data_IF_146965767368
#
_entry.id   IF_146965767368
#
_cell.length_a   1.000
_cell.length_b   1.000
_cell.length_c   1.000
_cell.angle_alpha   90.00
_cell.angle_beta   90.00
_cell.angle_gamma   90.00
#
_symmetry.space_group_name_H-M   'P 1'
#
loop_
_entity.id
_entity.type
_entity.pdbx_description
1 polymer ?
#
# COMPACT_ATOMS: atom_id res chain seq x y z
N UNK A 1 26.49 -0.89 -20.58
CA UNK A 1 24.82 -1.07 -20.22
C UNK A 1 23.64 -0.39 -21.44
N UNK A 2 23.41 -0.95 -22.49
CA UNK A 2 22.33 0.31 -22.72
C UNK A 2 21.39 0.94 -22.07
N UNK A 3 21.49 2.47 -22.26
CA UNK A 3 20.26 3.02 -21.52
C UNK A 3 18.96 2.56 -22.44
N UNK A 4 18.04 2.32 -21.13
CA UNK A 4 16.53 2.42 -22.14
C UNK A 4 16.44 3.74 -23.02
N UNK A 5 15.72 3.86 -24.16
CA UNK A 5 15.38 4.26 -25.33
C UNK A 5 14.50 5.17 -24.56
N UNK A 6 14.39 6.61 -23.94
CA UNK A 6 13.23 7.18 -23.85
C UNK A 6 12.62 7.29 -25.03
N UNK A 7 11.20 7.21 -25.34
CA UNK A 7 10.51 7.56 -26.41
C UNK A 7 9.70 8.56 -26.25
N UNK A 8 9.90 10.00 -27.10
CA UNK A 8 9.30 11.29 -26.89
C UNK A 8 7.64 10.88 -27.73
N UNK A 9 6.54 11.47 -26.99
CA UNK A 9 5.04 11.68 -27.79
C UNK A 9 5.11 13.28 -27.33
N UNK A 10 5.35 13.64 -28.83
CA UNK A 10 4.50 15.47 -29.16
C UNK A 10 3.49 15.96 -28.65
N UNK A 11 3.20 17.02 -28.28
CA UNK A 11 1.48 17.28 -27.63
C UNK A 11 0.83 17.19 -28.63
N UNK A 12 1.24 18.11 -30.04
CA UNK A 12 0.33 18.25 -31.72
C UNK A 12 0.43 16.89 -32.23
N UNK A 13 0.92 15.81 -32.56
CA UNK A 13 1.17 14.79 -32.92
C UNK A 13 -0.23 13.64 -32.84
N UNK A 14 -0.63 13.12 -33.65
CA UNK A 14 -1.48 12.07 -33.55
C UNK A 14 -0.89 10.72 -33.05
N UNK A 15 -1.65 10.26 -31.76
CA UNK A 15 -2.61 9.83 -31.45
C UNK A 15 -2.69 10.76 -30.27
N UNK A 16 -1.98 11.89 -30.27
CA UNK A 16 -2.39 12.63 -28.61
C UNK A 16 -3.23 13.47 -29.11
N UNK A 17 -4.13 13.77 -28.34
CA UNK A 17 -5.46 14.93 -28.53
C UNK A 17 -5.05 15.85 -27.30
N UNK A 18 -5.41 17.18 -27.98
CA UNK A 18 -5.60 18.35 -26.30
C UNK A 18 -6.75 19.50 -26.82
N UNK A 19 -7.54 19.16 -25.90
CA UNK A 19 -8.28 19.67 -25.47
C UNK A 19 -8.13 21.13 -25.49
N UNK A 20 -8.19 22.06 -26.60
CA UNK A 20 -7.86 23.42 -26.62
C UNK A 20 -6.83 23.85 -28.25
N UNK A 21 -5.89 24.59 -28.63
CA UNK A 21 -5.35 24.37 -29.60
C UNK A 21 -3.82 23.87 -29.49
N UNK A 22 -3.46 23.45 -30.67
CA UNK A 22 -2.04 23.50 -30.96
C UNK A 22 -1.95 24.80 -31.67
N UNK A 23 -0.54 25.45 -30.63
CA UNK A 23 -0.21 26.67 -31.10
C UNK A 23 1.63 26.32 -31.46
N UNK A 24 1.89 27.66 -31.83
CA UNK A 24 3.74 27.62 -31.78
C UNK A 24 4.52 29.50 -31.44
N UNK A 25 3.92 29.84 -31.14
CA UNK A 25 3.45 31.35 -31.05
C UNK A 25 4.59 31.96 -29.54
N UNK A 26 4.89 30.49 -29.19
CA UNK A 26 5.85 30.71 -27.89
C UNK A 26 7.28 29.66 -28.32
N UNK A 27 8.33 30.39 -28.28
CA UNK A 27 9.39 29.77 -28.75
C UNK A 27 10.05 28.91 -27.79
N UNK A 28 10.35 28.03 -28.06
CA UNK A 28 11.58 26.67 -26.91
C UNK A 28 11.34 25.54 -27.24
N UNK A 29 9.80 24.90 -27.52
CA UNK A 29 8.75 24.12 -27.65
C UNK A 29 9.88 22.80 -28.78
N UNK A 30 9.43 21.68 -28.64
CA UNK A 30 10.09 20.63 -29.51
C UNK A 30 8.72 20.47 -31.05
N UNK A 31 8.96 19.72 -31.94
CA UNK A 31 8.28 19.00 -32.83
C UNK A 31 7.71 21.00 -33.28
N UNK A 32 6.39 20.38 -34.06
CA UNK A 32 5.69 21.86 -34.88
C UNK A 32 4.79 22.41 -33.80
N UNK A 33 4.60 22.14 -32.75
CA UNK A 33 4.02 23.02 -31.60
C UNK A 33 3.76 22.87 -30.31
N UNK A 34 2.71 23.17 -29.93
CA UNK A 34 2.46 22.51 -28.33
C UNK A 34 1.04 22.77 -28.23
N UNK A 35 0.18 21.95 -27.09
CA UNK A 35 -0.98 21.67 -26.55
C UNK A 35 -1.38 22.82 -25.47
N UNK A 36 -2.09 23.94 -26.06
CA UNK A 36 -2.45 25.27 -25.22
C UNK A 36 -3.75 24.83 -24.83
N UNK A 37 -4.19 23.87 -23.39
CA UNK A 37 -5.10 23.53 -22.88
C UNK A 37 -6.52 24.70 -22.64
N UNK A 38 -7.48 24.42 -22.53
CA UNK A 38 -8.28 25.31 -22.13
C UNK A 38 -8.18 25.58 -20.84
N UNK A 39 -8.37 26.86 -20.28
CA UNK A 39 -8.37 27.54 -18.89
C UNK A 39 -10.36 26.90 -18.54
N UNK A 40 -10.14 25.72 -17.99
CA UNK A 40 -10.88 24.94 -17.20
C UNK A 40 -10.61 23.86 -16.83
N UNK A 41 -11.30 23.65 -15.92
CA UNK A 41 -11.04 22.14 -14.79
C UNK A 41 -11.72 21.18 -15.94
N UNK A 42 -10.67 20.08 -15.57
CA UNK A 42 -11.11 19.18 -16.47
C UNK A 42 -11.11 18.65 -18.10
N UNK A 43 -10.47 19.99 -18.83
CA UNK A 43 -9.84 19.80 -20.00
C UNK A 43 -8.83 18.79 -19.61
N UNK A 44 -7.99 18.50 -20.96
CA UNK A 44 -6.96 17.76 -20.89
C UNK A 44 -5.98 17.55 -21.97
N UNK A 45 -5.13 17.33 -21.48
CA UNK A 45 -4.07 16.58 -22.86
C UNK A 45 -3.72 14.85 -22.65
N UNK A 46 -4.12 14.30 -23.45
CA UNK A 46 -3.76 12.83 -23.43
C UNK A 46 -3.24 12.84 -24.35
N UNK A 47 -1.94 11.06 -24.49
CA UNK A 47 -1.66 11.01 -24.78
C UNK A 47 -1.54 9.46 -24.65
N UNK A 48 -1.17 8.73 -26.51
CA UNK A 48 -1.39 6.99 -26.17
C UNK A 48 0.30 7.15 -26.76
N UNK A 49 0.99 6.31 -25.32
CA UNK A 49 2.11 5.47 -25.43
C UNK A 49 1.91 4.08 -25.13
N UNK A 50 3.38 3.53 -26.21
CA UNK A 50 3.46 2.07 -26.25
C UNK A 50 4.71 1.79 -25.40
N UNK A 51 4.55 0.59 -24.85
CA UNK A 51 5.79 -0.15 -23.81
C UNK A 51 5.73 -1.38 -24.46
N UNK A 52 7.01 -1.32 -24.68
CA UNK A 52 7.35 -3.16 -25.09
C UNK A 52 7.25 -3.77 -24.03
N UNK A 53 7.12 -3.31 -22.65
CA UNK A 53 6.77 -4.51 -21.62
C UNK A 53 6.21 -4.01 -20.35
N UNK A 54 5.45 -4.32 -19.73
CA UNK A 54 4.64 -4.07 -18.77
C UNK A 54 5.93 -3.58 -17.11
N UNK A 55 5.82 -2.38 -16.68
CA UNK A 55 6.66 -1.98 -15.97
C UNK A 55 6.67 -0.55 -15.53
N UNK A 56 7.47 0.06 -14.58
CA UNK A 56 7.44 1.33 -13.84
C UNK A 56 8.18 2.46 -15.22
N UNK A 57 7.61 3.42 -15.83
CA UNK A 57 7.70 4.18 -16.40
C UNK A 57 8.23 5.18 -15.38
N UNK A 58 9.32 6.30 -15.84
CA UNK A 58 9.51 7.47 -15.85
C UNK A 58 8.63 8.13 -16.55
N UNK A 59 8.09 9.09 -16.78
CA UNK A 59 6.98 10.16 -17.78
C UNK A 59 7.95 11.34 -17.03
N UNK A 60 8.50 12.10 -18.23
CA UNK A 60 9.06 13.39 -18.17
C UNK A 60 7.90 14.27 -18.81
N UNK A 61 7.36 15.37 -18.44
CA UNK A 61 6.06 16.05 -19.16
C UNK A 61 7.11 17.23 -19.17
N UNK A 62 7.24 17.90 -20.38
CA UNK A 62 7.84 19.18 -20.49
C UNK A 62 7.01 19.97 -20.85
N UNK A 63 6.50 21.21 -20.07
CA UNK A 63 5.61 22.35 -19.91
C UNK A 63 6.32 23.80 -19.46
N UNK A 64 4.99 24.53 -19.87
CA UNK A 64 5.71 26.34 -19.92
C UNK A 64 4.08 26.23 -19.39
N UNK A 65 4.25 27.11 -17.75
CA UNK A 65 3.79 28.07 -17.30
C UNK A 65 3.93 29.41 -16.81
N UNK A 66 3.67 30.58 -17.77
CA UNK A 66 4.26 31.92 -17.66
C UNK A 66 3.54 32.87 -16.28
N UNK A 67 2.92 31.96 -15.71
CA UNK A 67 2.36 32.71 -14.77
C UNK A 67 3.12 32.30 -13.40
N UNK A 68 2.73 33.29 -11.87
CA UNK A 68 3.09 32.36 -10.79
C UNK A 68 2.64 31.98 -10.12
N UNK A 69 1.10 31.65 -10.08
CA UNK A 69 0.49 30.58 -9.57
C UNK A 69 0.43 29.32 -10.43
N UNK A 70 0.48 28.12 -9.51
CA UNK A 70 0.58 26.88 -9.92
C UNK A 70 -0.79 26.27 -10.67
N UNK A 71 -0.62 25.40 -12.28
CA UNK A 71 -1.89 24.85 -12.49
C UNK A 71 -1.59 23.71 -12.11
N UNK A 72 -1.84 22.50 -11.07
CA UNK A 72 -2.03 21.00 -11.09
C UNK A 72 -2.95 20.38 -11.52
N UNK A 73 -2.43 18.76 -12.46
CA UNK A 73 -3.26 18.57 -12.57
C UNK A 73 -3.35 16.84 -12.00
N UNK A 74 -4.38 16.11 -12.08
CA UNK A 74 -4.25 14.64 -11.84
C UNK A 74 -3.62 13.96 -13.25
N UNK A 75 -2.61 13.19 -12.73
CA UNK A 75 -2.28 12.14 -14.35
C UNK A 75 -3.11 10.94 -14.31
N UNK A 76 -4.02 10.88 -15.25
CA UNK A 76 -4.78 9.58 -15.24
C UNK A 76 -3.87 8.28 -15.82
N UNK A 77 -3.73 6.64 -15.63
CA UNK A 77 -3.18 6.15 -16.53
C UNK A 77 -4.68 5.09 -16.75
N UNK A 78 -4.74 4.69 -18.20
CA UNK A 78 -5.66 3.89 -18.56
C UNK A 78 -6.85 4.26 -17.79
N UNK A 79 -7.35 5.48 -17.27
CA UNK A 79 -8.79 5.75 -17.14
C UNK A 79 -8.21 5.79 -15.47
N UNK A 80 -7.27 5.77 -14.71
CA UNK A 80 -7.66 5.03 -13.32
C UNK A 80 -5.96 6.28 -12.95
N UNK A 81 -6.38 7.23 -12.09
CA UNK A 81 -5.39 8.22 -11.14
C UNK A 81 -4.26 7.66 -10.74
N UNK A 82 -3.33 8.09 -11.34
CA UNK A 82 -2.23 7.31 -11.23
C UNK A 82 -1.01 8.24 -10.35
N UNK A 83 -1.74 9.27 -10.33
CA UNK A 83 -0.68 10.37 -9.13
C UNK A 83 -1.73 11.57 -9.08
N UNK A 84 -2.97 12.23 -8.11
CA UNK A 84 -2.92 13.38 -8.06
C UNK A 84 -2.64 14.69 -7.83
N UNK A 85 -2.93 15.92 -8.34
CA UNK A 85 -2.66 17.21 -7.97
C UNK A 85 -0.93 17.71 -8.53
N UNK A 86 -0.27 16.28 -9.24
CA UNK A 86 1.10 17.07 -9.98
C UNK A 86 1.30 18.52 -10.23
N UNK A 87 2.15 19.27 -9.77
CA UNK A 87 2.52 20.97 -9.49
C UNK A 87 2.76 21.04 -11.18
N UNK A 88 2.14 22.03 -11.92
CA UNK A 88 3.15 22.47 -12.63
C UNK A 88 3.63 23.80 -12.52
N UNK A 89 4.30 24.54 -11.59
CA UNK A 89 4.72 25.89 -11.05
C UNK A 89 4.96 26.50 -12.24
N UNK A 90 5.15 27.74 -11.93
CA UNK A 90 5.13 29.07 -12.80
C UNK A 90 7.17 29.06 -13.02
N UNK A 91 7.01 28.74 -14.59
CA UNK A 91 8.42 28.62 -15.10
C UNK A 91 9.06 30.24 -15.69
N UNK A 92 8.23 31.17 -14.90
CA UNK A 92 8.92 32.20 -14.96
C UNK A 92 8.23 33.51 -16.65
N UNK A 93 8.08 32.59 -17.65
CA UNK A 93 7.50 33.06 -18.93
C UNK A 93 7.07 31.88 -19.82
N UNK A 94 6.10 32.01 -20.99
CA UNK A 94 5.97 30.94 -21.59
C UNK A 94 6.90 30.42 -22.74
N UNK A 95 7.94 31.55 -22.86
CA UNK A 95 9.11 30.71 -23.61
C UNK A 95 9.71 30.15 -23.01
N UNK A 96 9.78 29.92 -21.74
CA UNK A 96 10.52 29.50 -20.61
C UNK A 96 9.94 28.03 -20.39
N UNK A 97 10.53 26.93 -20.55
CA UNK A 97 9.99 25.30 -20.83
C UNK A 97 10.95 24.69 -19.55
N UNK A 98 10.31 23.68 -18.78
CA UNK A 98 10.65 23.00 -17.24
C UNK A 98 10.04 21.62 -18.02
N UNK A 99 10.80 20.78 -17.00
CA UNK A 99 10.51 19.49 -16.81
C UNK A 99 9.89 19.17 -15.34
N UNK A 100 8.51 18.32 -15.27
CA UNK A 100 8.16 17.81 -13.95
C UNK A 100 8.36 15.91 -14.79
N UNK A 101 8.89 15.50 -13.79
CA UNK A 101 8.78 14.01 -13.44
C UNK A 101 7.72 13.37 -12.95
N UNK A 102 7.75 12.44 -13.07
CA UNK A 102 6.43 11.48 -12.53
C UNK A 102 7.09 9.57 -12.27
N UNK A 103 6.48 8.94 -11.77
CA UNK A 103 6.84 6.89 -11.71
C UNK A 103 5.62 6.65 -11.51
N UNK A 104 5.04 5.92 -13.03
CA UNK A 104 3.54 5.21 -13.35
C UNK A 104 3.69 4.19 -13.99
N UNK A 105 2.87 3.27 -13.62
CA UNK A 105 3.22 1.63 -13.71
C UNK A 105 2.28 1.18 -15.56
N UNK A 106 3.42 1.55 -16.29
CA UNK A 106 2.58 0.83 -17.97
C UNK A 106 1.86 -0.60 -17.72
N UNK A 107 1.15 -0.79 -18.54
CA UNK A 107 1.18 -2.43 -18.98
C UNK A 107 1.84 -2.45 -20.64
N UNK A 108 2.10 -3.69 -20.65
CA UNK A 108 2.49 -4.19 -22.18
C UNK A 108 1.47 -3.74 -23.45
N UNK A 109 2.01 -3.00 -24.09
CA UNK A 109 1.20 -2.35 -25.14
C UNK A 109 1.22 -1.20 -25.29
N UNK A 110 -0.30 -0.69 -25.32
CA UNK A 110 -0.40 0.63 -25.58
C UNK A 110 -1.04 1.47 -24.19
N UNK A 111 -1.28 2.41 -23.65
CA UNK A 111 -1.43 2.93 -22.53
C UNK A 111 -1.99 4.25 -23.05
N UNK A 112 -3.21 5.03 -21.93
CA UNK A 112 -3.16 6.29 -22.23
C UNK A 112 -3.10 7.07 -21.12
N UNK A 113 -1.71 8.28 -20.99
CA UNK A 113 -1.58 9.02 -20.23
C UNK A 113 -2.35 10.24 -20.05
N UNK A 114 -3.43 10.45 -19.64
CA UNK A 114 -4.27 11.66 -19.42
C UNK A 114 -3.63 12.46 -18.70
N UNK A 115 -3.29 14.08 -18.70
CA UNK A 115 -3.74 15.66 -17.58
C UNK A 115 -4.00 15.85 -17.35
N UNK A 116 -4.73 16.08 -16.12
CA UNK A 116 -6.42 16.32 -15.70
C UNK A 116 -5.72 17.42 -14.79
N UNK A 117 -6.29 19.12 -15.33
CA UNK A 117 -6.44 19.95 -14.87
C UNK A 117 -7.23 20.34 -13.27
N UNK A 118 -6.91 20.10 -12.38
CA UNK A 118 -7.58 20.25 -11.49
C UNK A 118 -8.50 21.62 -10.41
N UNK A 119 -7.94 22.72 -11.30
CA UNK A 119 -8.57 24.10 -11.09
C UNK A 119 -8.95 24.43 -12.55
N UNK A 120 -9.92 25.75 -12.21
CA UNK A 120 -10.57 26.57 -13.55
C UNK A 120 -9.23 27.37 -14.17
N UNK A 121 -7.90 27.19 -13.70
CA UNK A 121 -6.92 27.63 -14.78
C UNK A 121 -6.56 27.51 -15.34
N UNK A 122 -6.91 25.64 -16.10
CA UNK A 122 -6.76 25.25 -16.51
C UNK A 122 -5.38 24.34 -16.26
N UNK A 123 -4.83 23.90 -17.49
CA UNK A 123 -3.63 23.02 -17.63
C UNK A 123 -2.07 24.26 -18.21
N UNK A 124 -0.86 24.06 -17.62
CA UNK A 124 -0.08 24.53 -18.20
C UNK A 124 0.28 23.87 -19.91
N UNK A 125 1.27 24.90 -20.81
CA UNK A 125 1.14 24.54 -22.05
C UNK A 125 1.52 23.55 -21.86
N UNK A 126 1.36 22.02 -22.59
CA UNK A 126 2.59 20.74 -22.69
C UNK A 126 2.99 20.74 -24.22
N UNK A 127 4.06 20.59 -24.03
CA UNK A 127 5.24 20.26 -25.02
C UNK A 127 4.86 19.10 -25.55
N UNK A 128 5.77 18.12 -24.72
CA UNK A 128 5.88 16.78 -25.06
C UNK A 128 6.02 15.91 -23.56
N UNK A 129 5.76 14.51 -23.60
CA UNK A 129 6.01 13.62 -23.00
C UNK A 129 7.17 12.86 -23.16
N UNK A 130 8.32 12.81 -22.57
CA UNK A 130 9.56 11.86 -22.41
C UNK A 130 8.96 10.67 -21.63
N UNK A 131 8.53 9.09 -21.86
CA UNK A 131 8.42 8.19 -21.43
C UNK A 131 9.94 7.42 -21.69
N UNK A 132 10.81 7.15 -20.46
CA UNK A 132 10.97 6.19 -20.06
C UNK A 132 10.56 5.09 -19.34
N UNK A 133 10.17 3.91 -20.35
CA UNK A 133 9.85 2.91 -19.57
C UNK A 133 11.26 2.37 -19.04
N UNK A 134 11.20 2.78 -17.60
CA UNK A 134 12.50 1.65 -17.32
C UNK A 134 12.45 0.64 -17.32
N UNK A 135 12.95 0.01 -18.09
CA UNK A 135 13.68 -1.51 -17.20
C UNK A 135 13.21 -1.56 -16.14
N UNK A 136 12.56 -2.56 -15.21
CA UNK A 136 12.93 -2.59 -13.92
C UNK A 136 14.08 -1.85 -13.78
N UNK A 137 14.68 -2.66 -12.50
CA UNK A 137 15.50 -3.18 -12.23
C UNK A 137 15.76 -4.22 -13.41
N UNK A 138 16.04 -4.09 -14.54
CA UNK A 138 16.57 -5.46 -15.78
C UNK A 138 17.24 -6.34 -13.84
N UNK A 139 16.71 -7.88 -13.36
CA UNK A 139 17.28 -8.13 -12.09
C UNK A 139 18.71 -8.47 -12.90
N UNK A 140 19.69 -7.38 -12.37
CA UNK A 140 20.64 -7.21 -12.97
C UNK A 140 22.01 -8.59 -13.23
N UNK A 141 21.39 -8.64 -14.17
CA UNK A 141 21.28 -10.41 -14.76
C UNK A 141 21.57 -11.30 -13.73
N UNK A 142 20.49 -11.04 -13.17
CA UNK A 142 20.66 -12.00 -11.92
C UNK A 142 21.63 -13.19 -12.20
N UNK A 143 22.77 -13.53 -11.30
CA UNK A 143 23.21 -15.19 -10.98
C UNK A 143 22.23 -16.11 -11.48
N UNK A 144 22.57 -16.83 -12.25
CA UNK A 144 21.37 -18.11 -12.59
C UNK A 144 20.66 -18.07 -10.98
N UNK A 145 19.24 -18.49 -10.89
CA UNK A 145 18.63 -18.75 -9.82
C UNK A 145 19.57 -20.25 -9.11
N UNK A 146 19.73 -20.06 -7.96
CA UNK A 146 20.44 -20.95 -7.08
C UNK A 146 19.77 -22.48 -6.67
N UNK A 147 18.53 -22.24 -7.64
CA UNK A 147 17.89 -23.46 -7.42
C UNK A 147 17.16 -23.64 -5.94
N UNK A 148 15.89 -24.25 -6.69
CA UNK A 148 14.88 -24.31 -5.31
C UNK A 148 15.81 -25.31 -3.79
N UNK A 149 15.71 -24.52 -2.85
CA UNK A 149 15.97 -25.11 -1.50
C UNK A 149 15.75 -26.48 -1.23
N UNK A 150 15.91 -27.68 -1.02
CA UNK A 150 15.90 -28.97 -0.54
C UNK A 150 14.83 -29.12 0.79
N UNK A 151 14.03 -27.65 1.07
CA UNK A 151 13.52 -27.30 1.93
C UNK A 151 12.10 -26.94 1.52
N UNK A 152 12.18 -26.78 0.30
CA UNK A 152 10.74 -26.36 -0.55
C UNK A 152 10.17 -27.96 -1.03
N UNK A 153 9.04 -28.65 -0.89
CA UNK A 153 8.38 -29.90 -1.23
C UNK A 153 7.08 -28.93 -1.92
N UNK A 154 6.19 -30.20 -2.64
CA UNK A 154 5.36 -29.80 -3.58
C UNK A 154 5.35 -28.94 -4.58
N UNK A 155 4.20 -29.16 -5.73
CA UNK A 155 4.47 -28.43 -6.88
C UNK A 155 3.36 -27.59 -7.04
N UNK A 156 1.87 -27.93 -6.40
CA UNK A 156 0.80 -26.55 -6.22
C UNK A 156 -0.11 -27.12 -5.04
N UNK A 157 0.36 -26.26 -3.66
CA UNK A 157 1.45 -25.52 -3.52
C UNK A 157 2.83 -25.85 -3.07
N UNK A 158 3.67 -25.62 -3.63
CA UNK A 158 5.20 -25.08 -3.30
C UNK A 158 5.48 -24.83 -2.06
N UNK A 159 5.71 -25.69 -0.63
CA UNK A 159 5.98 -24.83 0.47
C UNK A 159 7.15 -25.34 0.82
N UNK A 160 7.92 -23.95 1.63
CA UNK A 160 9.29 -23.97 1.82
C UNK A 160 9.11 -23.86 3.57
N UNK A 161 10.19 -24.76 4.12
CA UNK A 161 10.21 -24.50 5.65
C UNK A 161 11.97 -24.16 6.04
N UNK A 162 12.66 -22.68 7.06
CA UNK A 162 13.46 -23.25 7.68
C UNK A 162 13.42 -22.68 8.65
N UNK A 163 14.15 -23.85 9.66
CA UNK A 163 14.27 -23.11 11.29
C UNK A 163 14.89 -22.26 11.52
N UNK A 164 14.82 -21.23 11.54
CA UNK A 164 15.41 -20.01 11.74
C UNK A 164 14.60 -19.26 13.19
N UNK A 165 15.39 -18.72 13.72
CA UNK A 165 14.73 -17.87 14.56
C UNK A 165 13.80 -16.73 15.02
N UNK A 166 13.12 -16.20 15.79
CA UNK A 166 12.66 -15.16 15.33
C UNK A 166 13.24 -13.94 15.26
N UNK A 167 13.00 -12.85 14.12
CA UNK A 167 13.66 -12.24 13.62
C UNK A 167 13.60 -11.61 12.37
N UNK A 168 14.01 -10.67 11.72
CA UNK A 168 14.08 -10.34 10.42
C UNK A 168 14.79 -10.94 9.51
N UNK A 169 14.70 -11.62 8.40
CA UNK A 169 15.10 -11.57 7.08
C UNK A 169 14.94 -11.39 5.80
N UNK A 170 15.80 -11.23 5.21
CA UNK A 170 15.73 -10.91 3.43
C UNK A 170 15.72 -12.55 3.11
N UNK A 171 14.22 -12.13 2.28
CA UNK A 171 14.08 -13.38 1.79
C UNK A 171 14.03 -12.97 -0.10
N UNK A 172 14.92 -13.81 -0.51
CA UNK A 172 14.88 -13.41 -2.25
C UNK A 172 14.37 -14.74 -2.90
N UNK A 173 13.25 -14.58 -4.29
CA UNK A 173 12.86 -15.54 -4.40
C UNK A 173 12.56 -14.85 -6.07
N UNK A 174 12.89 -16.20 -7.00
CA UNK A 174 13.23 -16.12 -8.26
C UNK A 174 11.66 -17.00 -8.39
N UNK A 175 10.70 -15.95 -9.26
CA UNK A 175 9.27 -16.48 -9.37
C UNK A 175 9.13 -16.92 -11.03
N UNK A 176 8.71 -17.36 -11.81
CA UNK A 176 8.75 -18.21 -12.85
C UNK A 176 9.05 -19.21 -12.95
N UNK A 177 9.63 -19.96 -14.74
CA UNK A 177 10.22 -21.12 -15.11
C UNK A 177 10.64 -20.96 -16.87
N UNK A 178 12.22 -21.53 -16.70
CA UNK A 178 12.46 -22.01 -18.15
C UNK A 178 11.39 -22.51 -19.13
N UNK A 179 11.06 -23.75 -18.87
CA UNK A 179 10.16 -24.37 -19.75
C UNK A 179 8.44 -23.72 -19.61
N UNK A 180 8.19 -23.50 -19.10
CA UNK A 180 6.72 -23.50 -19.20
C UNK A 180 6.26 -21.92 -17.78
N UNK A 181 4.98 -21.53 -18.59
CA UNK A 181 4.74 -20.28 -18.14
C UNK A 181 3.83 -21.16 -16.57
N UNK A 182 3.88 -19.31 -15.59
CA UNK A 182 3.07 -19.84 -14.15
C UNK A 182 2.22 -19.01 -14.19
N UNK A 183 1.56 -19.01 -12.49
CA UNK A 183 0.65 -18.21 -11.65
C UNK A 183 1.16 -18.15 -10.46
N UNK A 184 2.20 -17.64 -9.86
CA UNK A 184 2.84 -17.22 -8.49
C UNK A 184 2.32 -16.31 -7.43
N UNK A 185 1.37 -16.94 -6.39
CA UNK A 185 1.75 -15.62 -4.83
C UNK A 185 2.75 -16.66 -3.90
N UNK A 186 3.00 -15.78 -3.05
CA UNK A 186 3.88 -15.97 -1.58
C UNK A 186 2.61 -15.71 -0.48
N UNK A 187 2.80 -16.49 0.52
CA UNK A 187 2.37 -16.19 1.39
C UNK A 187 3.32 -16.56 3.11
N UNK A 188 3.42 -16.00 3.54
CA UNK A 188 4.33 -16.79 4.75
C UNK A 188 3.43 -16.76 6.03
N UNK A 189 4.02 -18.04 7.22
CA UNK A 189 3.03 -18.18 8.31
C UNK A 189 1.99 -18.73 8.21
N UNK A 190 1.28 -17.31 9.06
CA UNK A 190 -0.17 -17.55 9.54
C UNK A 190 -0.95 -16.70 8.56
N UNK A 191 -0.83 -16.97 7.43
CA UNK A 191 -1.30 -16.98 5.75
C UNK A 191 -1.23 -15.20 5.05
N UNK A 192 -0.18 -14.84 6.27
CA UNK A 192 0.81 -12.86 5.84
C UNK A 192 1.11 -13.21 4.43
N UNK A 193 0.06 -12.27 3.42
CA UNK A 193 0.38 -12.25 2.16
C UNK A 193 1.18 -11.40 1.90
N UNK A 194 2.69 -11.92 0.94
CA UNK A 194 3.96 -11.39 0.46
C UNK A 194 3.92 -10.62 -0.85
N UNK A 195 3.45 -11.38 -1.97
CA UNK A 195 3.56 -11.35 -3.08
C UNK A 195 1.87 -11.88 -3.49
N UNK A 196 1.26 -10.81 -4.09
CA UNK A 196 -0.15 -11.21 -5.16
C UNK A 196 0.29 -12.14 -6.08
N UNK A 197 -0.79 -12.59 -6.45
CA UNK A 197 -0.80 -13.66 -7.85
C UNK A 197 0.25 -13.01 -9.03
N UNK A 198 0.87 -13.31 -9.24
CA UNK A 198 1.82 -12.60 -10.49
C UNK A 198 1.61 -13.93 -11.66
N UNK A 199 1.80 -13.16 -13.19
CA UNK A 199 1.85 -13.94 -13.88
C UNK A 199 3.10 -14.35 -14.83
N UNK A 200 3.57 -15.00 -14.95
CA UNK A 200 5.01 -15.11 -16.41
C UNK A 200 4.85 -15.90 -17.15
N UNK A 201 5.15 -15.46 -18.39
CA UNK A 201 5.47 -16.40 -19.53
C UNK A 201 6.98 -17.78 -19.66
N UNK A 202 6.53 -18.73 -20.10
CA UNK A 202 7.47 -19.67 -20.25
C UNK A 202 8.73 -18.89 -20.69
N UNK A 203 10.08 -19.24 -19.74
CA UNK A 203 11.56 -18.52 -20.46
C UNK A 203 11.81 -17.37 -19.09
N UNK A 204 10.67 -16.88 -18.62
CA UNK A 204 10.98 -15.87 -17.72
C UNK A 204 10.90 -16.25 -16.27
N UNK A 205 11.97 -15.66 -15.48
CA UNK A 205 12.20 -15.46 -14.66
C UNK A 205 12.34 -14.27 -13.64
N UNK A 206 11.51 -13.80 -12.85
CA UNK A 206 11.48 -12.43 -11.90
C UNK A 206 12.06 -12.74 -10.53
N UNK A 207 13.04 -12.15 -10.20
CA UNK A 207 13.91 -11.86 -9.12
C UNK A 207 12.71 -10.79 -8.29
N UNK A 208 11.89 -11.65 -7.01
CA UNK A 208 11.39 -10.30 -6.10
C UNK A 208 12.36 -10.64 -4.44
N UNK A 209 12.59 -9.77 -3.69
CA UNK A 209 13.25 -9.17 -2.75
C UNK A 209 12.67 -8.89 -1.57
N UNK A 210 12.16 -9.11 -0.34
CA UNK A 210 11.30 -9.13 0.60
C UNK A 210 12.24 -9.18 2.16
N UNK A 211 11.73 -8.23 2.83
CA UNK A 211 11.95 -8.57 4.00
C UNK A 211 10.69 -9.10 5.01
N UNK A 212 10.82 -9.93 5.93
CA UNK A 212 9.98 -10.96 6.40
C UNK A 212 10.23 -10.49 8.05
N UNK A 213 9.27 -10.53 8.65
CA UNK A 213 9.53 -10.74 10.24
C UNK A 213 9.08 -12.48 10.74
N UNK A 214 10.09 -12.56 11.28
CA UNK A 214 9.53 -14.07 11.68
C UNK A 214 9.03 -14.26 13.12
N UNK A 215 8.10 -15.01 13.49
CA UNK A 215 7.43 -14.87 15.00
C UNK A 215 7.03 -16.17 15.45
N UNK A 216 7.20 -16.11 16.84
CA UNK A 216 6.86 -17.24 17.23
C UNK A 216 5.51 -16.79 19.14
N UNK A 217 4.37 -16.98 18.66
CA UNK A 217 3.58 -17.47 17.57
C UNK A 217 3.77 -16.56 16.29
N UNK A 218 3.23 -17.70 14.87
CA UNK A 218 3.28 -17.14 13.70
C UNK A 218 2.77 -15.93 13.53
N UNK A 219 1.12 -16.32 13.85
CA UNK A 219 -0.10 -15.39 14.16
C UNK A 219 -0.39 -14.47 15.39
N UNK A 220 -1.08 -14.56 15.84
CA UNK A 220 -1.93 -13.76 17.06
C UNK A 220 -0.80 -14.29 18.20
N UNK A 221 0.14 -13.47 18.84
CA UNK A 221 0.31 -13.15 20.47
C UNK A 221 0.20 -14.38 21.05
N UNK A 222 -1.07 -14.10 21.63
CA UNK A 222 -1.73 -14.68 22.61
C UNK A 222 -1.98 -16.95 22.28
N UNK A 223 -1.82 -17.04 20.72
CA UNK A 223 -1.68 -17.77 19.97
C UNK A 223 -3.24 -18.53 20.03
N UNK A 224 -3.84 -17.47 19.90
CA UNK A 224 -5.45 -17.88 19.69
C UNK A 224 -5.57 -18.18 18.11
N UNK A 225 -6.23 -19.33 18.05
CA UNK A 225 -6.41 -19.73 16.93
C UNK A 225 -4.93 -20.87 16.04
N UNK A 226 -3.99 -20.79 16.77
CA UNK A 226 -2.87 -21.56 16.90
C UNK A 226 -1.46 -21.00 16.84
N UNK A 227 -0.60 -21.57 17.52
CA UNK A 227 0.82 -21.08 17.18
C UNK A 227 1.54 -21.22 16.52
N UNK A 228 1.68 -22.05 15.53
CA UNK A 228 1.88 -22.47 14.05
C UNK A 228 3.15 -22.97 13.87
N UNK A 229 4.14 -23.05 13.12
CA UNK A 229 5.73 -23.69 13.28
C UNK A 229 6.32 -23.50 12.95
N UNK A 230 7.30 -23.46 14.38
CA UNK A 230 8.48 -22.53 14.67
C UNK A 230 9.31 -22.27 13.69
N UNK A 231 10.21 -21.45 13.50
CA UNK A 231 10.62 -21.25 11.61
C UNK A 231 9.92 -20.21 10.98
N UNK A 232 10.51 -20.47 9.87
CA UNK A 232 10.08 -19.45 8.12
C UNK A 232 9.17 -20.63 7.67
N UNK A 233 8.03 -20.22 7.67
CA UNK A 233 7.43 -21.44 6.39
C UNK A 233 6.60 -20.28 5.30
N UNK A 234 7.15 -20.99 4.26
CA UNK A 234 6.19 -19.63 3.15
C UNK A 234 5.88 -20.87 2.42
N UNK A 235 4.48 -20.65 1.60
CA UNK A 235 3.77 -20.95 0.68
C UNK A 235 3.80 -20.19 -0.84
N UNK A 236 4.02 -21.04 -1.97
CA UNK A 236 3.87 -20.54 -3.26
C UNK A 236 2.44 -21.40 -3.86
N UNK A 237 1.37 -20.68 -4.53
CA UNK A 237 0.25 -20.60 -4.43
C UNK A 237 -0.04 -19.94 -5.99
N UNK A 238 -1.09 -20.75 -6.22
CA UNK A 238 -2.15 -20.28 -7.71
C UNK A 238 -2.22 -21.10 -8.61
N UNK A 239 -2.33 -20.69 -9.89
CA UNK A 239 -2.96 -21.98 -10.74
C UNK A 239 -1.93 -22.77 -11.07
N UNK A 240 -0.75 -22.59 -11.66
CA UNK A 240 0.36 -22.69 -11.75
C UNK A 240 1.40 -22.62 -11.38
N UNK A 241 2.34 -22.70 -9.85
CA UNK A 241 3.30 -21.68 -8.85
C UNK A 241 4.58 -22.32 -9.77
N UNK A 242 5.29 -21.12 -9.88
CA UNK A 242 6.71 -21.36 -10.18
C UNK A 242 7.76 -20.80 -9.28
N UNK A 243 8.46 -21.68 -8.92
CA UNK A 243 9.88 -21.13 -7.88
C UNK A 243 11.20 -21.61 -8.84
N UNK A 244 11.85 -20.83 -9.03
CA UNK A 244 12.82 -21.14 -10.12
C UNK A 244 14.49 -21.20 -8.59
N UNK A 245 13.82 -20.17 -7.83
CA UNK A 245 15.23 -20.31 -6.63
C UNK A 245 14.57 -19.51 -5.35
N UNK A 246 14.88 -19.86 -4.35
CA UNK A 246 14.83 -19.23 -2.96
C UNK A 246 16.21 -18.94 -2.47
N UNK A 247 16.64 -18.06 -1.74
CA UNK A 247 17.16 -17.50 -0.25
C UNK A 247 16.70 -17.13 0.75
N UNK A 248 17.11 -17.49 1.77
CA UNK A 248 16.72 -17.09 3.19
C UNK A 248 18.07 -16.47 4.17
N UNK A 249 18.30 -15.33 4.18
CA UNK A 249 19.49 -14.81 5.34
C UNK A 249 18.62 -13.68 6.26
N UNK A 250 19.45 -13.44 7.04
CA UNK A 250 19.26 -12.47 8.32
C UNK A 250 19.17 -10.82 8.05
N UNK A 251 18.06 -9.96 8.04
CA UNK A 251 18.07 -9.31 7.38
C UNK A 251 18.98 -8.06 8.18
N UNK A 252 19.38 -7.41 7.08
CA UNK A 252 20.46 -6.00 8.21
C UNK A 252 19.16 -5.21 8.33
N UNK A 253 19.18 -4.44 9.65
CA UNK A 253 19.12 -3.64 10.37
C UNK A 253 17.48 -2.38 9.34
N UNK A 254 16.42 -3.83 8.91
CA UNK A 254 15.34 -3.11 8.54
C UNK A 254 14.83 -2.28 8.93
N UNK A 255 13.84 -0.85 8.46
CA UNK A 255 12.69 0.00 9.56
C UNK A 255 11.76 -1.44 9.52
N UNK A 256 11.02 -1.19 10.94
CA UNK A 256 10.16 -1.92 11.48
C UNK A 256 9.25 -1.64 11.30
N UNK A 257 7.99 -1.75 10.82
CA UNK A 257 6.61 -1.08 11.59
C UNK A 257 5.48 -2.21 12.31
N UNK A 258 5.97 -2.29 13.59
CA UNK A 258 5.22 -2.65 14.42
C UNK A 258 4.05 -2.38 14.72
N UNK A 259 2.83 -3.35 14.58
CA UNK A 259 1.14 -3.30 14.73
C UNK A 259 0.65 -3.64 15.80
N UNK A 260 -0.12 -2.75 16.83
CA UNK A 260 -0.47 -2.98 18.12
C UNK A 260 -2.06 -2.89 17.97
N UNK A 261 -2.76 -4.21 17.76
CA UNK A 261 -4.43 -3.97 17.69
C UNK A 261 -5.33 -5.08 18.08
N UNK A 262 -6.54 -4.97 17.28
CA UNK A 262 -7.54 -6.08 17.69
C UNK A 262 -7.47 -6.85 16.54
N UNK A 263 -8.83 -8.12 16.18
CA UNK A 263 -9.03 -8.94 15.49
C UNK A 263 -9.07 -8.16 13.76
N UNK A 264 -9.32 -6.89 13.89
CA UNK A 264 -9.38 -6.43 12.55
C UNK A 264 -7.62 -5.92 12.02
N UNK A 265 -6.51 -6.19 12.80
CA UNK A 265 -5.65 -5.73 12.77
C UNK A 265 -4.58 -7.41 12.14
N UNK A 266 -5.32 -8.07 13.00
CA UNK A 266 -4.28 -9.24 13.35
C UNK A 266 -4.39 -10.33 11.86
N UNK A 267 -3.22 -11.58 12.42
CA UNK A 267 -2.99 -12.16 11.27
C UNK A 267 -3.96 -13.61 11.62
N UNK A 268 -4.89 -14.01 11.20
CA UNK A 268 -5.77 -14.57 11.19
C UNK A 268 -5.35 -16.47 10.47
N UNK A 269 -4.65 -17.17 11.26
CA UNK A 269 -4.35 -18.53 10.73
C UNK A 269 -5.38 -19.02 10.32
N UNK A 270 -6.80 -18.95 10.81
CA UNK A 270 -7.61 -19.66 9.38
C UNK A 270 -8.69 -19.01 9.12
N UNK A 271 -9.24 -19.01 7.93
CA UNK A 271 -9.96 -18.50 7.09
C UNK A 271 -11.61 -18.63 7.20
N UNK A 272 -12.39 -17.66 6.93
CA UNK A 272 -12.35 -16.76 6.32
C UNK A 272 -11.37 -15.17 6.87
N UNK A 273 -11.37 -15.42 8.15
CA UNK A 273 -11.39 -13.79 8.89
C UNK A 273 -9.69 -12.97 8.18
N UNK A 274 -9.67 -12.31 8.21
CA UNK A 274 -8.48 -11.15 7.86
C UNK A 274 -7.88 -10.27 8.14
N UNK A 275 -7.09 -9.82 8.99
CA UNK A 275 -6.06 -8.06 9.46
C UNK A 275 -6.17 -7.94 8.34
N UNK A 276 -6.08 -6.15 8.36
CA UNK A 276 -5.78 -5.59 7.23
C UNK A 276 -3.94 -5.86 7.51
N UNK A 277 -3.72 -5.60 8.54
CA UNK A 277 -2.37 -5.68 8.98
C UNK A 277 -1.34 -7.48 8.35
N UNK A 278 -2.54 -8.23 8.02
CA UNK A 278 -2.10 -9.12 7.61
C UNK A 278 -1.80 -9.55 5.98
N UNK A 279 -2.25 -7.85 5.12
CA UNK A 279 -2.04 -8.18 3.84
C UNK A 279 -1.50 -7.09 3.54
N UNK A 280 -1.20 -5.92 4.71
CA UNK A 280 -0.40 -4.71 4.61
C UNK A 280 1.28 -5.05 3.51
N UNK A 281 2.06 -5.98 4.64
CA UNK A 281 2.94 -7.07 3.64
C UNK A 281 3.27 -6.56 2.29
N UNK A 282 2.18 -6.93 1.30
CA UNK A 282 2.03 -6.29 -0.44
C UNK A 282 2.49 -5.15 -0.59
N UNK A 283 2.39 -4.24 0.14
CA UNK A 283 2.37 -3.33 0.01
C UNK A 283 3.74 -2.75 0.34
N UNK A 284 4.68 -3.34 0.58
CA UNK A 284 6.18 -3.10 1.95
C UNK A 284 7.08 -3.62 0.68
N UNK A 285 7.95 -2.72 0.11
CA UNK A 285 9.78 -3.50 -0.55
C UNK A 285 10.18 -3.68 0.77
N UNK A 286 11.76 -4.04 0.04
CA UNK A 286 12.60 -4.69 0.88
C UNK A 286 12.99 -3.96 1.76
N UNK A 287 14.02 -4.02 3.01
CA UNK A 287 14.39 -3.00 3.57
C UNK A 287 13.53 -2.16 4.85
N UNK A 288 12.05 -2.68 4.95
CA UNK A 288 11.17 -2.26 5.61
C UNK A 288 10.32 -3.96 5.63
N UNK A 289 10.18 -3.90 6.94
CA UNK A 289 9.28 -5.22 7.51
C UNK A 289 7.94 -5.10 8.39
N UNK A 290 6.59 -5.77 8.39
CA UNK A 290 5.88 -5.42 8.97
C UNK A 290 5.96 -6.50 9.80
N UNK A 291 5.95 -5.65 11.54
CA UNK A 291 5.77 -6.87 12.60
C UNK A 291 4.10 -7.02 13.26
N UNK A 292 3.60 -7.48 13.14
CA UNK A 292 1.48 -7.59 13.34
C UNK A 292 1.98 -8.43 14.78
N UNK A 293 1.52 -7.80 15.76
CA UNK A 293 1.03 -7.93 17.52
C UNK A 293 -0.34 -7.72 17.37
N UNK A 294 -0.85 -7.71 16.64
CA UNK A 294 -2.44 -7.69 16.51
C UNK A 294 -3.12 -8.91 17.07
N UNK A 295 -4.16 -9.11 17.85
CA UNK A 295 -4.69 -10.14 18.67
C UNK A 295 -6.36 -9.77 18.77
N UNK A 296 -6.91 -10.81 18.62
CA UNK A 296 -8.66 -11.12 18.34
C UNK A 296 -9.22 -10.54 19.57
N UNK A 297 -10.12 -9.86 19.57
CA UNK A 297 -10.81 -9.61 20.96
C UNK A 297 -9.95 -8.60 21.79
N UNK A 298 -8.99 -8.26 21.63
CA UNK A 298 -8.18 -6.93 22.68
C UNK A 298 -8.65 -5.51 22.66
N UNK A 299 -9.11 -5.14 23.80
CA UNK A 299 -9.33 -3.67 23.73
C UNK A 299 -7.79 -2.88 24.20
N UNK A 300 -7.51 -1.12 24.12
CA UNK A 300 -6.93 -0.16 24.24
C UNK A 300 -6.10 -0.99 25.77
N UNK A 301 -6.74 -1.20 26.54
CA UNK A 301 -6.65 -1.43 27.86
C UNK A 301 -5.61 -3.12 28.02
N UNK A 302 -6.61 -4.08 27.88
CA UNK A 302 -5.95 -5.61 27.75
C UNK A 302 -4.74 -5.63 26.86
N UNK A 303 -4.64 -4.94 25.16
CA UNK A 303 -3.36 -5.16 24.71
C UNK A 303 -2.26 -5.00 25.64
N UNK A 304 -2.49 -3.42 26.19
CA UNK A 304 -1.45 -2.68 27.22
C UNK A 304 -0.95 -3.64 28.32
N UNK A 305 -2.15 -4.14 28.81
CA UNK A 305 -1.98 -5.11 30.02
C UNK A 305 -1.75 -6.56 29.94
N UNK A 306 -1.55 -7.45 29.01
CA UNK A 306 -1.69 -8.67 28.90
C UNK A 306 0.21 -8.94 28.10
N UNK A 307 0.45 -9.62 29.46
CA UNK A 307 2.13 -10.05 28.83
C UNK A 307 2.49 -10.42 27.73
N UNK A 308 1.69 -11.54 27.28
CA UNK A 308 2.48 -11.80 25.68
C UNK A 308 1.71 -10.86 24.82
N UNK A 309 1.30 -9.48 24.65
CA UNK A 309 1.37 -8.56 23.36
C UNK A 309 1.61 -7.20 23.65
N UNK A 310 1.59 -6.16 24.10
CA UNK A 310 2.63 -4.91 23.98
C UNK A 310 3.77 -5.23 25.29
N UNK A 311 3.80 -5.64 26.26
CA UNK A 311 4.55 -6.11 27.35
C UNK A 311 5.74 -6.93 26.18
N UNK A 312 5.59 -7.76 25.06
CA UNK A 312 6.08 -8.58 24.86
C UNK A 312 7.08 -7.93 23.26
N UNK A 313 6.05 -6.96 22.71
CA UNK A 313 6.45 -5.90 21.53
C UNK A 313 7.32 -4.98 21.76
N UNK A 314 7.05 -4.23 22.76
CA UNK A 314 7.62 -3.15 23.76
C UNK A 314 9.51 -3.31 23.06
N UNK A 315 9.65 -4.50 24.30
CA UNK A 315 11.17 -4.62 23.86
C UNK A 315 11.93 -4.98 23.16
N UNK A 316 11.22 -5.10 21.82
CA UNK A 316 11.50 -5.29 20.13
C UNK A 316 12.25 -3.77 19.61
N UNK A 317 10.99 -2.70 20.10
CA UNK A 317 11.00 -1.68 19.37
C UNK A 317 12.67 -0.95 19.81
N UNK A 318 12.80 -0.58 18.35
CA UNK A 318 14.04 0.25 18.04
C UNK A 318 13.76 1.41 17.65
N UNK A 319 14.97 2.89 17.66
CA UNK A 319 15.11 3.92 17.52
C UNK A 319 14.50 3.80 15.51
N UNK A 320 13.29 4.95 15.62
CA UNK A 320 12.82 5.33 14.38
C UNK A 320 11.70 3.98 13.96
N UNK A 321 11.82 2.85 14.72
CA UNK A 321 10.40 2.46 14.23
C UNK A 321 9.46 2.38 14.18
N UNK A 322 8.73 2.42 13.13
CA UNK A 322 7.20 2.90 13.92
C UNK A 322 6.17 1.65 14.15
N UNK A 323 5.18 2.28 15.05
CA UNK A 323 4.74 1.53 16.16
C UNK A 323 2.52 2.04 15.69
N UNK A 324 2.23 0.93 15.05
CA UNK A 324 0.75 1.76 14.57
C UNK A 324 -0.20 1.19 15.66
N UNK A 325 -0.83 2.17 16.59
CA UNK A 325 -1.77 1.50 17.41
C UNK A 325 -3.23 1.95 16.88
N UNK A 326 -3.84 0.31 17.01
CA UNK A 326 -5.03 0.61 16.47
C UNK A 326 -6.31 -0.04 17.44
N UNK A 327 -7.32 0.89 18.16
CA UNK A 327 -7.99 0.13 19.25
C UNK A 327 -9.63 0.97 18.86
N UNK A 328 -10.76 0.22 19.56
CA UNK A 328 -11.75 0.77 19.83
C UNK A 328 -13.14 -0.18 19.70
N UNK A 329 -12.63 -1.37 18.59
CA UNK A 329 -13.63 -2.41 18.29
C UNK A 329 -14.47 -2.63 19.98
N UNK A 330 -13.02 -3.19 20.60
CA UNK A 330 -13.28 -4.20 22.00
C UNK A 330 -13.45 -3.21 23.10
N UNK A 331 -12.89 -1.73 22.99
CA UNK A 331 -13.39 -0.81 24.06
C UNK A 331 -15.15 -0.25 24.11
N UNK A 332 -15.88 -1.58 24.51
CA UNK A 332 -17.33 -1.28 24.30
C UNK A 332 -17.77 -0.46 25.37
N UNK A 333 -16.99 -0.58 26.48
CA UNK A 333 -17.83 -0.16 27.90
C UNK A 333 -16.85 0.84 28.54
N UNK A 334 -14.81 1.45 27.62
CA UNK A 334 -14.23 2.04 28.36
C UNK A 334 -14.35 3.34 28.39
N UNK A 335 -14.13 4.36 29.30
CA UNK A 335 -14.36 5.33 29.58
C UNK A 335 -12.92 5.92 29.23
N UNK A 336 -13.75 7.30 28.66
CA UNK A 336 -12.86 8.15 27.82
C UNK A 336 -11.34 8.93 28.53
N UNK A 337 -11.73 8.25 29.58
CA UNK A 337 -10.45 8.91 30.36
C UNK A 337 -9.64 7.57 30.39
N UNK A 338 -9.87 6.47 30.39
CA UNK A 338 -9.33 5.10 30.95
C UNK A 338 -8.68 4.75 28.88
N UNK A 339 -9.41 5.06 28.17
CA UNK A 339 -8.91 4.82 26.63
C UNK A 339 -8.24 5.82 26.57
N UNK A 340 -7.74 7.44 26.75
CA UNK A 340 -6.72 7.97 26.75
C UNK A 340 -5.58 8.16 27.56
N UNK A 341 -6.01 7.25 28.99
CA UNK A 341 -4.93 6.66 29.94
C UNK A 341 -3.89 5.52 28.69
N UNK A 342 -4.77 4.44 28.51
CA UNK A 342 -4.13 3.56 28.26
C UNK A 342 -3.36 3.61 26.75
N UNK A 343 -4.23 4.26 25.39
CA UNK A 343 -2.94 5.18 24.57
C UNK A 343 -1.49 6.04 24.74
N UNK A 344 -1.83 6.90 25.81
CA UNK A 344 -1.18 7.70 26.61
C UNK A 344 0.07 7.16 26.82
N UNK A 345 0.02 6.20 27.22
CA UNK A 345 0.73 4.89 28.09
C UNK A 345 1.43 4.30 27.19
N UNK A 346 0.97 3.68 26.08
CA UNK A 346 1.40 3.13 24.84
C UNK A 346 2.57 4.01 24.39
N UNK A 347 2.14 5.52 23.64
CA UNK A 347 2.83 6.18 23.17
C UNK A 347 4.06 6.73 23.90
N UNK A 348 4.19 7.13 25.36
CA UNK A 348 5.23 7.50 25.94
C UNK A 348 6.16 6.36 25.91
N UNK A 349 5.78 4.91 26.07
CA UNK A 349 6.62 3.65 26.31
C UNK A 349 7.53 3.78 25.14
N UNK A 350 6.36 3.24 23.88
CA UNK A 350 7.39 3.48 22.19
C UNK A 350 8.29 4.61 22.11
N UNK A 351 7.97 5.80 22.48
CA UNK A 351 9.08 6.98 22.73
C UNK A 351 10.30 6.52 23.56
N UNK A 352 10.08 6.18 24.61
CA UNK A 352 11.17 5.73 25.55
C UNK A 352 11.90 4.71 24.62
N UNK A 353 11.28 4.25 23.94
CA UNK A 353 12.24 3.50 23.46
C UNK A 353 13.23 3.88 21.95
N UNK A 354 12.73 5.19 21.66
CA UNK A 354 13.23 5.73 20.87
C UNK A 354 12.23 5.52 19.31
N UNK A 355 11.28 4.37 19.29
CA UNK A 355 10.15 4.54 18.27
C UNK A 355 9.16 5.48 18.39
N UNK A 356 8.62 5.72 16.91
CA UNK A 356 7.47 6.89 16.28
C UNK A 356 6.21 6.27 16.51
N UNK A 357 5.15 6.33 17.62
CA UNK A 357 4.05 6.16 17.66
C UNK A 357 3.29 6.60 16.44
N UNK A 358 2.67 5.90 16.03
CA UNK A 358 1.14 6.58 15.21
C UNK A 358 -0.43 5.82 15.54
N UNK A 359 -1.13 7.02 15.73
CA UNK A 359 -2.58 6.40 16.02
C UNK A 359 -3.01 6.04 14.99
N UNK A 360 -3.69 4.93 15.05
CA UNK A 360 -4.92 4.67 14.08
C UNK A 360 -6.32 4.51 14.52
N UNK A 361 -6.99 5.41 13.65
CA UNK A 361 -8.66 5.09 14.18
C UNK A 361 -9.05 3.89 13.74
N UNK A 362 -9.85 3.27 14.48
CA UNK A 362 -10.47 1.71 13.99
C UNK A 362 -11.38 1.87 12.67
N UNK A 363 -11.12 0.86 11.67
CA UNK A 363 -12.31 1.09 10.58
C UNK A 363 -13.83 0.67 10.89
N UNK A 364 -14.44 1.48 10.19
CA UNK A 364 -16.23 1.03 10.37
C UNK A 364 -16.67 -0.33 10.60
N UNK A 365 -17.76 -0.72 11.32
CA UNK A 365 -18.46 -1.29 10.96
C UNK A 365 -19.31 -1.62 9.67
N UNK A 366 -19.76 -2.73 9.29
CA UNK A 366 -21.09 -2.25 8.74
C UNK A 366 -22.24 -2.41 9.06
N UNK A 367 -22.59 -1.52 9.54
CA UNK A 367 -23.85 -0.99 10.30
C UNK A 367 -24.44 -0.14 9.65
N UNK A 368 -25.68 -0.05 9.01
CA UNK A 368 -26.09 1.32 8.37
C UNK A 368 -27.83 1.74 9.31
N UNK A 369 -27.77 2.70 9.08
CA UNK A 369 -29.23 3.49 9.23
C UNK A 369 -29.72 4.14 7.74
N UNK A 370 -30.75 3.24 7.09
CA UNK A 370 -30.60 3.95 5.82
C UNK A 370 -29.26 3.46 5.10
N UNK A 371 -28.82 4.57 4.31
CA UNK A 371 -27.62 4.66 3.68
C UNK A 371 -26.52 5.23 4.28
N UNK A 372 -26.70 5.42 5.51
CA UNK A 372 -25.73 6.10 6.49
C UNK A 372 -25.20 5.15 7.64
N UNK A 373 -24.57 5.50 7.77
CA UNK A 373 -23.62 4.01 9.05
C UNK A 373 -23.78 4.72 10.24
N UNK A 374 -24.48 3.87 11.48
CA UNK A 374 -24.94 4.34 13.15
C UNK A 374 -24.01 4.60 13.39
N UNK A 375 -23.97 5.17 14.90
CA UNK A 375 -22.96 5.67 15.73
C UNK A 375 -22.12 4.46 15.94
N UNK A 376 -22.79 2.92 16.88
CA UNK A 376 -21.90 2.37 16.63
C UNK A 376 -20.65 1.60 15.79
N UNK A 377 -21.12 2.18 14.09
CA UNK A 377 -20.79 1.97 13.09
C UNK A 377 -18.84 2.48 13.26
N UNK A 378 -19.35 4.07 13.98
CA UNK A 378 -18.33 5.08 13.84
C UNK A 378 -17.50 4.88 15.32
N UNK A 379 -17.88 3.59 15.79
CA UNK A 379 -17.15 3.64 17.11
C UNK A 379 -17.79 4.55 18.75
N UNK A 380 -18.98 5.09 18.56
CA UNK A 380 -19.34 5.77 19.86
C UNK A 380 -20.01 4.21 20.48
N UNK A 381 -19.24 3.98 21.63
CA UNK A 381 -19.28 2.87 22.47
C UNK A 381 -20.72 2.56 23.42
N UNK A 382 -21.05 2.03 24.07
CA UNK A 382 -21.71 1.70 24.63
C UNK A 382 -22.15 2.66 26.05
N UNK A 383 -21.06 3.52 26.06
CA UNK A 383 -21.09 4.36 27.40
C UNK A 383 -21.38 5.57 26.39
N UNK A 384 -21.26 6.16 25.40
CA UNK A 384 -21.31 7.15 24.62
C UNK A 384 -20.37 7.88 24.37
N UNK A 385 -18.87 7.78 24.89
CA UNK A 385 -17.64 7.83 23.79
C UNK A 385 -17.02 7.57 22.39
N UNK A 386 -16.87 8.44 22.02
CA UNK A 386 -16.97 8.99 20.63
C UNK A 386 -15.55 8.50 20.64
N UNK A 387 -14.98 6.75 20.09
CA UNK A 387 -13.33 6.66 20.41
C UNK A 387 -12.14 7.46 19.32
N UNK A 388 -12.83 7.36 18.23
CA UNK A 388 -12.02 7.71 17.15
C UNK A 388 -11.70 9.60 17.67
N UNK A 389 -12.56 10.30 18.13
CA UNK A 389 -12.85 11.24 18.36
C UNK A 389 -11.90 11.74 19.47
N UNK A 390 -11.39 10.64 20.43
CA UNK A 390 -10.72 10.43 21.49
C UNK A 390 -9.15 10.47 20.75
N UNK A 391 -8.95 9.93 20.03
CA UNK A 391 -7.59 9.52 19.12
C UNK A 391 -7.03 10.24 18.28
N UNK A 392 -7.95 11.12 18.18
CA UNK A 392 -7.79 12.68 16.86
C UNK A 392 -7.22 13.66 18.09
N UNK A 393 -7.66 13.88 19.02
CA UNK A 393 -8.11 14.89 20.16
C UNK A 393 -6.52 14.43 20.70
N UNK A 394 -6.04 13.28 20.97
CA UNK A 394 -4.71 12.78 21.41
C UNK A 394 -3.63 13.03 20.92
N UNK A 395 -4.13 13.18 19.36
CA UNK A 395 -2.76 13.02 18.59
C UNK A 395 -2.93 14.33 18.60
N UNK A 396 -3.37 15.35 18.02
CA UNK A 396 -3.14 16.50 18.12
C UNK A 396 -2.35 17.40 19.99
N UNK A 397 -2.93 16.68 20.74
CA UNK A 397 -2.24 17.04 21.96
C UNK A 397 -0.86 16.83 22.62
N UNK A 398 -0.57 15.51 22.22
CA UNK A 398 0.65 14.81 21.98
C UNK A 398 1.63 14.97 20.85
N UNK A 399 0.98 15.59 19.75
CA UNK A 399 2.24 15.88 18.57
C UNK A 399 2.43 14.28 17.82
N UNK A 400 1.36 13.53 18.00
CA UNK A 400 1.86 12.33 17.64
C UNK A 400 0.67 12.03 16.39
N UNK A 401 0.95 11.63 14.97
CA UNK A 401 0.46 11.53 13.60
C UNK A 401 -0.56 10.63 13.98
N UNK A 402 -1.92 10.86 13.75
CA UNK A 402 -3.25 10.45 13.10
C UNK A 402 -3.70 9.44 11.63
N UNK A 403 -3.64 8.21 11.18
CA UNK A 403 -4.36 7.93 10.26
C UNK A 403 -5.70 7.51 10.21
N UNK A 404 -6.89 8.48 10.30
CA UNK A 404 -7.89 8.43 10.48
C UNK A 404 -8.65 7.58 9.50
N UNK A 405 -8.48 6.44 9.73
CA UNK A 405 -9.25 5.16 9.46
C UNK A 405 -10.29 4.99 9.17
N UNK A 406 -11.23 5.39 10.26
CA UNK A 406 -12.12 5.57 10.57
C UNK A 406 -13.42 6.32 9.54
N UNK A 407 -12.64 7.34 9.35
CA UNK A 407 -13.23 8.49 8.54
C UNK A 407 -12.75 8.26 7.20
N UNK A 408 -12.01 7.50 6.56
CA UNK A 408 -11.93 7.07 5.27
C UNK A 408 -12.50 5.75 5.09
N UNK A 409 -12.62 4.79 6.34
CA UNK A 409 -13.17 3.30 5.17
C UNK A 409 -14.90 4.02 5.83
N UNK A 410 -15.21 5.09 6.54
CA UNK A 410 -16.20 5.57 6.23
C UNK A 410 -17.20 5.99 5.00
N UNK A 411 -15.77 6.35 4.17
CA UNK A 411 -16.15 6.74 2.89
C UNK A 411 -16.42 5.93 2.29
N UNK A 412 -15.78 5.59 2.27
CA UNK A 412 -15.34 3.82 1.55
C UNK A 412 -16.89 3.12 1.40
N UNK A 413 -17.29 2.80 2.73
CA UNK A 413 -18.12 1.93 2.97
C UNK A 413 -19.70 2.29 2.30
N UNK A 414 -19.97 3.85 2.57
CA UNK A 414 -21.28 4.63 2.64
C UNK A 414 -21.59 4.73 1.44
N UNK A 415 -19.90 5.13 0.25
CA UNK A 415 -20.01 5.28 -0.95
C UNK A 415 -20.52 3.86 -1.72
N UNK A 416 -19.88 2.89 -1.55
CA UNK A 416 -20.64 1.47 -1.78
C UNK A 416 -21.92 0.95 -1.00
N UNK A 417 -22.82 1.70 -0.45
CA UNK A 417 -23.78 1.50 -0.04
C UNK A 417 -24.30 0.28 0.77
N UNK A 418 -25.22 0.09 1.32
CA UNK A 418 -25.38 -1.37 2.10
C UNK A 418 -25.04 -2.89 1.20
N UNK A 419 -25.48 -2.70 0.26
CA UNK A 419 -25.59 -3.99 -0.94
C UNK A 419 -23.69 -4.17 -1.14
N UNK A 420 -23.56 -3.54 -1.71
CA UNK A 420 -22.24 -3.39 -2.78
C UNK A 420 -20.76 -3.73 -1.35
N UNK A 421 -20.97 -3.09 -0.15
CA UNK A 421 -20.17 -3.07 1.03
C UNK A 421 -20.00 -4.31 1.02
N UNK A 422 -21.17 -5.10 1.55
CA UNK A 422 -20.70 -6.07 1.83
C UNK A 422 -19.37 -7.21 1.94
N UNK A 423 -19.09 -6.77 0.65
CA UNK A 423 -18.11 -7.83 0.04
C UNK A 423 -16.73 -7.40 0.56
N UNK A 424 -16.79 -6.15 1.46
CA UNK A 424 -15.33 -6.35 2.53
C UNK A 424 -15.38 -6.63 3.53
N UNK A 425 -16.80 -7.30 3.75
CA UNK A 425 -16.64 -7.77 5.29
C UNK A 425 -16.97 -9.29 5.37
N UNK A 426 -17.75 -10.55 5.65
CA UNK A 426 -17.64 -11.59 5.42
C UNK A 426 -19.59 -11.87 5.31
N UNK A 427 -19.33 -12.52 4.42
CA UNK A 427 -20.89 -12.87 3.75
C UNK A 427 -21.08 -14.41 3.79
N UNK A 428 -22.31 -15.12 4.52
CA UNK A 428 -22.22 -16.34 4.16
C UNK A 428 -22.26 -17.11 3.11
N UNK A 429 -22.72 -16.58 1.69
CA UNK A 429 -22.65 -17.08 0.41
C UNK A 429 -21.57 -17.18 -0.15
N UNK A 430 -20.43 -16.56 0.52
CA UNK A 430 -18.83 -16.89 0.04
C UNK A 430 -18.14 -17.40 1.20
N UNK A 431 -18.25 -16.78 1.91
CA UNK A 431 -17.19 -17.14 3.35
C UNK A 431 -17.48 -18.03 4.25
N UNK A 432 -19.15 -18.41 3.82
CA UNK A 432 -19.79 -19.57 5.25
C UNK A 432 -19.85 -19.14 6.79
N UNK A 433 -20.25 -17.51 6.67
CA UNK A 433 -20.53 -16.87 7.68
C UNK A 433 -21.20 -15.48 7.25
N UNK A 434 -22.09 -14.83 8.71
CA UNK A 434 -21.97 -13.73 8.28
C UNK A 434 -21.62 -12.81 9.24
N UNK A 435 -20.42 -11.91 9.14
CA UNK A 435 -19.67 -10.90 9.85
C UNK A 435 -19.81 -9.44 9.55
N UNK A 436 -19.99 -8.10 9.88
CA UNK A 436 -20.18 -7.00 9.77
C UNK A 436 -19.28 -6.16 10.60
N UNK A 437 -18.12 -7.06 11.02
CA UNK A 437 -17.15 -6.43 11.85
C UNK A 437 -15.68 -6.75 11.19
N UNK A 438 -15.56 -7.76 10.70
CA UNK A 438 -14.36 -8.78 10.53
C UNK A 438 -14.22 -8.63 9.02
N UNK A 439 -13.47 -8.49 8.43
CA UNK A 439 -12.82 -8.15 6.83
C UNK A 439 -13.10 -9.65 5.94
N UNK A 440 -13.06 -9.89 4.91
CA UNK A 440 -12.83 -10.91 3.60
C UNK A 440 -11.24 -10.52 3.48
N UNK A 441 -10.73 -11.18 3.14
CA UNK A 441 -9.05 -10.78 2.19
C UNK A 441 -9.26 -9.85 1.34
N UNK A 442 -10.19 -9.49 0.51
CA UNK A 442 -10.53 -8.60 -0.37
C UNK A 442 -10.55 -7.19 0.48
N UNK A 443 -11.62 -6.93 1.62
CA UNK A 443 -11.93 -5.85 2.70
C UNK A 443 -10.46 -5.69 3.20
N UNK A 444 -9.75 -6.78 3.64
CA UNK A 444 -8.50 -6.22 4.46
C UNK A 444 -7.78 -5.97 3.56
N UNK A 445 -7.80 -5.73 2.48
CA UNK A 445 -6.65 -5.78 1.27
C UNK A 445 -7.07 -3.86 1.61
N UNK A 446 -8.55 -3.54 0.94
CA UNK A 446 -9.00 -2.04 0.83
C UNK A 446 -8.77 -1.47 1.94
N UNK A 447 -8.49 -2.09 3.24
CA UNK A 447 -8.56 -1.08 4.56
C UNK A 447 -7.07 -0.93 4.76
N UNK A 448 -6.13 -1.72 4.21
CA UNK A 448 -4.33 -1.70 3.95
C UNK A 448 -4.21 -1.00 3.24
N UNK A 449 -5.45 -0.64 1.63
CA UNK A 449 -4.96 0.48 0.80
C UNK A 449 -5.31 1.67 1.90
N UNK A 450 -5.84 1.74 2.16
CA UNK A 450 -6.50 3.16 3.12
C UNK A 450 -5.50 3.59 4.31
N UNK A 451 -4.97 2.90 4.76
CA UNK A 451 -3.61 3.03 5.48
C UNK A 451 -2.68 3.62 4.94
N UNK A 452 -1.88 2.16 4.16
CA UNK A 452 -1.41 2.89 2.55
C UNK A 452 -1.36 4.59 2.05
N UNK A 453 -2.28 5.42 1.96
CA UNK A 453 -2.85 6.78 1.71
C UNK A 453 -2.53 7.32 2.84
N UNK A 454 -2.80 6.95 4.41
CA UNK A 454 -2.56 7.41 5.34
C UNK A 454 -0.88 7.53 6.03
N UNK A 455 -0.45 6.30 5.50
CA UNK A 455 1.24 6.78 5.84
C UNK A 455 1.48 7.77 5.14
N UNK A 456 1.12 7.85 3.63
CA UNK A 456 1.92 9.14 2.87
C UNK A 456 1.12 10.15 2.84
N UNK A 457 -0.13 10.63 3.48
CA UNK A 457 -0.67 12.03 3.97
C UNK A 457 0.32 12.63 4.91
N UNK A 458 0.60 11.74 6.03
CA UNK A 458 1.75 11.79 7.05
C UNK A 458 3.11 12.21 6.61
N UNK A 459 3.58 11.34 5.85
CA UNK A 459 4.85 11.28 5.42
C UNK A 459 5.75 10.26 6.65
N UNK A 460 5.21 8.89 7.16
CA UNK A 460 5.91 8.70 7.54
C UNK A 460 7.22 8.16 6.93
N UNK A 461 8.15 7.51 7.93
CA UNK A 461 9.26 6.71 7.26
C UNK A 461 8.65 5.58 6.52
N UNK A 462 7.80 5.04 6.56
CA UNK A 462 7.44 4.00 5.58
C UNK A 462 7.31 3.96 4.19
N UNK A 463 7.20 5.80 4.02
CA UNK A 463 6.80 6.02 3.00
C UNK A 463 7.99 5.69 1.41
N UNK A 464 9.20 5.94 2.53
CA UNK A 464 10.28 5.23 1.62
C UNK A 464 10.68 4.08 0.68
N UNK A 465 9.56 2.87 1.43
CA UNK A 465 9.58 1.41 0.71
C UNK A 465 7.90 1.17 0.43
N UNK A 466 7.30 1.87 0.52
CA UNK A 466 5.48 1.25 -0.68
C UNK A 466 6.01 0.76 -2.03
N UNK A 467 5.58 0.26 -1.94
CA UNK A 467 5.77 -0.32 -3.65
C UNK A 467 4.68 0.29 -4.40
#
# INVERSE_FOLDING_TARGET
MASAAVTRYEAETTPATCDGVIESNHTGYSGSGFCNGNSRAGAAAQFTVTASAAGTATIAVRYANGTTANRPADVLLNGTVAQSGVAFNGTGAWTTWATTTLTASLNAGSNTIRLSPTTASGLANIDYLDVEVGASPSPSATASPPGRPAQCTGSSPITCHFGVSPGNYTVTAWIGDRASAGNTSMSVEARRRILPAVTTAAGTITQYVFTINVRQPEGQPTGQGGTGTSGLSITFAGSAPKLSGLTVQPAGNPLVAYLAGDSTVCDQMIAPYTGWGQILPTRVSTGAVVANYGDSGESSGSFLNNSALFPTMLPLIKNNDLVLIQFGHNDKSTTASAFRGNLTTMINQVRARGGVPVLVTPPVRRRFDGNQLDATARHINGVGVNLPAEMRSLGSSLGVPVIDLTAKSEALVESMGPTNSAQLYLRQSVDGVTDNTHFSEYGAGRMADLVVEGIRERNLSLVSYLR
#
